data_IF_824699243329
#
_entry.id   IF_824699243329
#
_cell.length_a   1.000
_cell.length_b   1.000
_cell.length_c   1.000
_cell.angle_alpha   90.00
_cell.angle_beta   90.00
_cell.angle_gamma   90.00
#
_symmetry.space_group_name_H-M   'P 1'
#
loop_
_entity.id
_entity.type
_entity.pdbx_description
1 polymer ?
#
# COMPACT_ATOMS: atom_id res chain seq x y z
N UNK A 1 21.51 9.10 18.02
CA UNK A 1 20.96 7.89 17.95
C UNK A 1 20.49 7.66 16.11
N UNK A 2 20.06 6.00 16.13
CA UNK A 2 19.80 5.77 14.73
C UNK A 2 18.58 5.77 14.25
N UNK A 3 18.10 6.42 13.20
CA UNK A 3 16.73 6.42 13.38
C UNK A 3 16.11 5.07 13.18
N UNK A 4 14.70 4.92 13.57
CA UNK A 4 14.42 3.85 13.27
C UNK A 4 13.33 3.83 11.58
N UNK A 5 13.37 2.39 11.21
CA UNK A 5 13.83 2.61 9.83
C UNK A 5 12.19 1.85 9.56
N UNK A 6 11.50 2.86 8.60
CA UNK A 6 9.73 2.48 8.08
C UNK A 6 9.91 1.91 6.93
N UNK A 7 9.56 0.39 6.36
CA UNK A 7 9.29 0.37 5.01
C UNK A 7 8.00 0.30 4.82
N UNK A 8 7.62 0.93 3.69
CA UNK A 8 6.46 1.25 3.11
C UNK A 8 6.03 0.74 1.70
N UNK A 9 5.67 -0.32 1.95
CA UNK A 9 5.27 -1.14 1.16
C UNK A 9 4.37 -1.69 0.49
N UNK A 10 3.55 -1.11 -0.82
CA UNK A 10 2.65 -1.07 -1.62
C UNK A 10 2.96 -0.89 -3.16
N UNK A 11 1.52 -0.81 -3.69
CA UNK A 11 1.34 -0.33 -5.11
C UNK A 11 1.33 1.47 -5.25
N UNK A 12 0.76 1.25 -6.53
CA UNK A 12 0.31 2.85 -7.12
C UNK A 12 0.06 3.93 -5.91
N UNK A 13 -0.70 3.49 -5.10
CA UNK A 13 -1.12 4.43 -4.04
C UNK A 13 0.16 4.60 -3.21
N UNK A 14 0.69 4.13 -2.48
CA UNK A 14 2.40 4.13 -1.84
C UNK A 14 3.33 4.46 -2.92
N UNK A 15 3.31 4.08 -4.29
CA UNK A 15 4.05 5.59 -4.61
C UNK A 15 3.79 6.50 -5.18
N UNK A 16 2.66 6.76 -5.19
CA UNK A 16 2.20 8.07 -4.86
C UNK A 16 1.92 8.51 -6.63
N UNK A 17 1.57 7.24 -7.55
CA UNK A 17 0.43 7.65 -8.44
C UNK A 17 -0.78 8.77 -8.79
N UNK A 18 -0.34 9.62 -9.48
CA UNK A 18 -1.36 10.63 -9.66
C UNK A 18 -2.29 10.37 -11.25
N UNK A 19 -3.98 10.21 -10.75
CA UNK A 19 -4.24 9.89 -11.37
C UNK A 19 -5.25 11.12 -12.12
N UNK A 20 -5.32 12.30 -11.73
CA UNK A 20 -5.79 12.93 -12.64
C UNK A 20 -4.69 14.69 -12.47
N UNK A 21 -4.52 14.90 -13.75
CA UNK A 21 -3.47 15.62 -13.98
C UNK A 21 -3.83 17.32 -13.74
N UNK A 22 -5.26 17.54 -12.65
CA UNK A 22 -5.55 18.69 -12.13
C UNK A 22 -4.58 18.64 -10.82
N UNK A 23 -4.62 17.77 -10.63
CA UNK A 23 -4.35 17.65 -8.92
C UNK A 23 -2.63 16.98 -8.75
N UNK A 24 -2.18 17.12 -10.10
CA UNK A 24 -1.03 16.86 -10.28
C UNK A 24 0.05 18.38 -9.89
N UNK A 25 0.88 17.72 -9.31
CA UNK A 25 2.36 18.58 -8.58
C UNK A 25 3.74 18.36 -8.76
N UNK A 26 3.94 17.18 -9.60
CA UNK A 26 5.17 16.47 -9.53
C UNK A 26 6.32 17.26 -10.68
N UNK A 27 6.93 16.56 -11.19
CA UNK A 27 7.19 15.84 -12.62
C UNK A 27 7.30 14.65 -13.04
N UNK A 28 6.41 14.91 -14.42
CA UNK A 28 6.33 13.61 -15.24
C UNK A 28 7.60 12.86 -15.47
N UNK A 29 7.21 11.68 -15.26
CA UNK A 29 7.92 10.17 -15.04
C UNK A 29 8.20 9.90 -16.84
N UNK A 30 9.64 8.98 -17.10
CA UNK A 30 9.87 8.49 -18.31
C UNK A 30 8.31 7.51 -18.50
N UNK A 31 7.79 7.50 -19.32
CA UNK A 31 6.67 6.52 -19.85
C UNK A 31 5.42 7.51 -19.79
N UNK A 32 5.77 8.83 -19.62
CA UNK A 32 4.17 9.66 -19.15
C UNK A 32 3.52 8.86 -18.43
N UNK A 33 4.38 8.78 -16.65
CA UNK A 33 3.03 8.39 -15.83
C UNK A 33 3.46 9.70 -15.25
N UNK A 34 2.53 10.22 -14.17
CA UNK A 34 2.39 11.27 -13.44
C UNK A 34 2.81 10.66 -11.85
N UNK A 35 3.46 11.20 -11.24
CA UNK A 35 3.73 10.96 -9.96
C UNK A 35 3.91 12.03 -8.76
N UNK A 36 3.19 12.55 -7.39
CA UNK A 36 3.48 13.18 -6.95
C UNK A 36 4.46 13.53 -6.46
N UNK A 37 4.76 15.01 -6.29
CA UNK A 37 6.32 15.71 -5.89
C UNK A 37 6.25 15.11 -4.09
N UNK A 38 6.94 14.74 -3.31
CA UNK A 38 7.56 14.88 -2.17
C UNK A 38 6.60 15.45 -1.27
N UNK A 39 6.42 16.48 -1.60
CA UNK A 39 5.30 17.14 -0.83
C UNK A 39 3.97 17.09 -0.58
N UNK A 40 3.80 15.72 -1.49
CA UNK A 40 2.47 15.55 -1.73
C UNK A 40 2.32 13.59 -1.64
N UNK A 41 2.80 13.18 -1.66
CA UNK A 41 2.91 11.31 -1.84
C UNK A 41 3.16 11.34 -0.24
N UNK A 42 1.71 10.35 0.08
CA UNK A 42 1.66 10.23 1.68
C UNK A 42 2.91 9.51 2.26
N UNK A 43 3.72 8.55 2.08
CA UNK A 43 4.72 8.20 2.63
C UNK A 43 6.47 9.24 2.80
N UNK A 44 6.51 10.21 2.14
CA UNK A 44 6.95 11.84 2.46
C UNK A 44 6.43 12.44 3.22
N UNK A 45 5.03 13.13 3.23
CA UNK A 45 4.06 13.32 4.42
C UNK A 45 4.44 12.78 5.42
N UNK A 46 4.26 11.45 5.94
CA UNK A 46 4.11 10.84 6.67
C UNK A 46 5.80 10.85 7.59
N UNK A 47 6.83 11.24 6.52
CA UNK A 47 8.48 11.49 6.92
C UNK A 47 8.50 12.69 7.71
N UNK A 48 7.69 13.59 6.93
CA UNK A 48 7.82 15.04 7.66
C UNK A 48 6.76 14.94 9.12
N UNK A 49 6.11 14.47 9.10
CA UNK A 49 4.87 14.43 10.03
C UNK A 49 5.72 13.69 11.33
N UNK A 50 6.63 12.74 11.22
CA UNK A 50 7.38 11.75 12.19
C UNK A 50 8.85 12.64 12.31
N UNK A 51 9.29 13.04 11.63
CA UNK A 51 10.46 13.96 11.66
C UNK A 51 11.76 13.29 11.86
N UNK A 52 13.08 13.77 11.93
CA UNK A 52 14.25 13.02 11.89
C UNK A 52 14.82 11.85 12.51
N UNK A 53 13.69 11.04 13.78
CA UNK A 53 13.91 10.46 14.15
C UNK A 53 13.90 8.67 13.46
N UNK A 54 12.83 9.01 12.17
CA UNK A 54 12.41 7.98 11.51
C UNK A 54 12.98 8.24 10.09
N UNK A 55 13.11 7.45 9.50
CA UNK A 55 13.77 7.19 8.36
C UNK A 55 12.38 6.47 7.19
N UNK A 56 11.64 6.99 6.73
CA UNK A 56 10.37 6.42 5.70
C UNK A 56 11.30 5.91 4.51
N UNK A 57 11.03 4.33 4.50
CA UNK A 57 11.38 4.24 2.79
C UNK A 57 10.60 3.84 2.39
N UNK A 58 10.43 4.32 1.15
CA UNK A 58 9.17 4.32 -0.08
C UNK A 58 9.55 3.06 -1.17
N UNK A 59 8.68 1.93 -0.88
CA UNK A 59 8.71 0.85 -2.06
C UNK A 59 7.42 0.59 -2.48
N UNK A 60 6.87 1.63 -3.17
CA UNK A 60 5.26 1.37 -4.07
C UNK A 60 5.85 1.30 -4.91
N UNK A 61 5.41 0.26 -5.93
CA UNK A 61 5.45 0.14 -7.43
C UNK A 61 3.78 -0.27 -8.21
N UNK A 62 4.32 1.04 -8.95
CA UNK A 62 2.65 0.78 -9.90
C UNK A 62 2.18 -0.61 -10.57
N UNK A 63 0.81 -1.21 -10.14
CA UNK A 63 0.44 -2.48 -9.98
C UNK A 63 0.46 -3.45 -9.79
N UNK A 64 1.73 -3.29 -8.34
CA UNK A 64 2.02 -4.38 -7.59
C UNK A 64 0.69 -5.41 -7.20
N UNK A 65 0.84 -6.52 -7.16
CA UNK A 65 -0.44 -7.62 -6.22
C UNK A 65 0.46 -8.14 -5.13
N UNK A 66 -0.38 -8.44 -4.15
CA UNK A 66 -0.18 -9.36 -3.68
C UNK A 66 0.96 -10.82 -4.00
N UNK A 67 0.13 -11.60 -4.98
CA UNK A 67 0.75 -13.30 -5.26
C UNK A 67 0.73 -13.37 -6.58
N UNK A 68 -0.38 -12.60 -7.03
CA UNK A 68 -0.85 -12.71 -8.76
C UNK A 68 -0.04 -12.03 -9.89
N UNK A 69 1.03 -13.39 -10.20
CA UNK A 69 1.90 -12.37 -11.17
C UNK A 69 0.74 -12.37 -12.59
N UNK A 70 1.21 -10.85 -12.99
CA UNK A 70 0.94 -10.30 -13.82
C UNK A 70 2.29 -10.82 -15.69
N UNK A 71 1.49 -11.16 -16.23
CA UNK A 71 2.16 -12.37 -17.29
C UNK A 71 2.87 -11.19 -18.15
N UNK A 72 2.51 -9.70 -18.62
CA UNK A 72 3.16 -8.57 -18.95
C UNK A 72 4.10 -7.99 -18.15
N UNK A 73 4.39 -7.87 -16.25
CA UNK A 73 4.80 -7.28 -15.19
C UNK A 73 5.40 -8.78 -14.67
N UNK A 74 6.30 -9.35 -15.19
CA UNK A 74 7.37 -10.51 -14.30
C UNK A 74 7.71 -9.62 -13.01
N UNK A 75 7.56 -10.52 -11.71
CA UNK A 75 8.54 -9.94 -10.77
C UNK A 75 7.71 -8.91 -9.90
N UNK A 76 6.30 -8.44 -10.20
CA UNK A 76 5.86 -7.42 -10.06
C UNK A 76 4.87 -7.80 -8.23
N UNK A 77 4.86 -8.83 -8.14
CA UNK A 77 3.89 -9.39 -7.05
C UNK A 77 4.95 -8.64 -5.86
N UNK A 78 4.12 -8.83 -4.55
CA UNK A 78 4.54 -8.82 -3.88
C UNK A 78 5.39 -9.98 -2.63
N UNK A 79 5.23 -11.16 -3.34
CA UNK A 79 5.73 -12.01 -2.83
C UNK A 79 6.64 -12.25 -3.31
N UNK A 80 6.94 -12.15 -4.30
CA UNK A 80 8.87 -12.07 -5.29
C UNK A 80 9.59 -11.55 -4.72
N UNK A 81 9.41 -9.94 -4.02
CA UNK A 81 10.04 -8.92 -3.88
C UNK A 81 10.10 -8.39 -2.43
N UNK A 82 9.13 -9.21 -1.46
CA UNK A 82 9.33 -8.66 -0.31
C UNK A 82 10.67 -8.96 0.72
N UNK A 83 11.08 -9.88 0.37
CA UNK A 83 12.42 -10.62 1.25
C UNK A 83 13.35 -9.62 1.19
N UNK A 84 13.79 -10.05 -0.98
CA UNK A 84 14.85 -9.10 -0.77
C UNK A 84 14.84 -7.15 -0.55
N UNK A 85 13.41 -6.69 -0.45
CA UNK A 85 13.11 -5.23 -0.46
C UNK A 85 13.48 -5.36 1.24
N UNK A 86 13.09 -6.37 1.91
CA UNK A 86 13.54 -5.88 4.02
C UNK A 86 14.96 -6.48 4.13
N UNK A 87 15.80 -7.39 3.16
CA UNK A 87 17.00 -7.79 3.26
C UNK A 87 18.02 -6.72 3.21
N UNK A 88 17.36 -5.72 2.09
CA UNK A 88 18.23 -4.55 1.71
C UNK A 88 17.67 -3.47 2.67
N UNK A 89 16.97 -3.24 3.48
CA UNK A 89 16.92 -1.79 4.69
C UNK A 89 17.17 -2.26 5.42
N UNK A 90 17.51 -3.33 6.28
CA UNK A 90 17.62 -3.99 7.45
C UNK A 90 18.74 -2.93 8.34
N UNK A 91 18.70 -2.78 9.53
CA UNK A 91 17.60 -3.29 10.52
C UNK A 91 15.88 -2.62 9.96
N UNK A 92 14.48 -3.52 9.97
CA UNK A 92 13.62 -2.87 9.97
C UNK A 92 12.81 -2.65 10.78
N UNK A 93 12.61 -1.41 12.10
CA UNK A 93 11.48 -1.02 13.23
C UNK A 93 10.43 -1.32 12.69
N UNK A 94 9.80 -1.23 11.50
CA UNK A 94 8.24 -1.24 11.39
C UNK A 94 8.21 -1.62 9.46
N UNK A 95 7.16 -2.98 9.19
CA UNK A 95 7.11 -2.74 7.82
C UNK A 95 5.76 -2.34 7.95
N UNK A 96 5.06 -1.30 7.02
CA UNK A 96 3.58 -0.44 6.63
C UNK A 96 3.30 -1.70 4.73
N UNK A 97 2.31 -2.24 5.15
CA UNK A 97 1.78 -3.12 4.00
C UNK A 97 0.68 -2.88 3.53
N UNK A 98 0.47 -2.45 2.47
CA UNK A 98 -1.00 -1.49 1.37
C UNK A 98 -1.27 -2.40 0.14
N UNK A 99 -1.45 -3.76 -0.22
CA UNK A 99 -1.68 -4.21 -1.40
C UNK A 99 -3.08 -4.41 -0.92
N UNK A 100 -3.79 -5.49 -2.35
CA UNK A 100 -5.06 -5.73 -2.60
C UNK A 100 -5.63 -4.93 -3.77
N UNK A 101 -5.34 -3.50 -4.15
CA UNK A 101 -6.21 -2.89 -4.94
C UNK A 101 -6.23 -3.63 -6.43
N UNK A 102 -4.67 -4.32 -6.81
CA UNK A 102 -4.66 -4.57 -8.31
C UNK A 102 -4.97 -5.84 -8.05
N UNK A 103 -5.04 -6.88 -7.10
CA UNK A 103 -5.51 -8.37 -7.23
C UNK A 103 -7.03 -8.13 -7.07
N UNK A 104 -8.14 -7.08 -7.23
CA UNK A 104 -9.37 -6.96 -7.55
C UNK A 104 -9.15 -7.12 -9.05
N UNK A 105 -8.34 -6.73 -9.94
CA UNK A 105 -8.35 -7.05 -11.64
C UNK A 105 -9.07 -8.34 -11.63
N UNK A 106 -10.55 -8.07 -12.70
CA UNK A 106 -10.78 -9.20 -13.38
C UNK A 106 -10.29 -10.36 -13.82
N UNK A 107 -9.19 -10.12 -14.80
CA UNK A 107 -8.36 -11.01 -15.45
C UNK A 107 -7.49 -11.89 -14.25
N UNK A 108 -7.10 -12.00 -13.08
CA UNK A 108 -6.69 -12.56 -11.76
C UNK A 108 -7.84 -13.74 -11.71
N UNK A 109 -9.05 -13.84 -11.61
CA UNK A 109 -10.32 -14.25 -10.94
C UNK A 109 -10.28 -14.83 -9.78
N UNK A 110 -9.30 -13.54 -8.83
CA UNK A 110 -9.35 -13.90 -7.41
C UNK A 110 -10.86 -13.58 -6.64
N UNK A 111 -10.83 -14.15 -5.75
CA UNK A 111 -11.89 -13.76 -4.66
C UNK A 111 -11.47 -12.96 -3.69
N UNK A 112 -12.04 -12.17 -2.81
CA UNK A 112 -11.62 -11.22 -1.60
C UNK A 112 -10.81 -12.57 -0.42
N UNK A 113 -11.32 -13.75 -0.65
CA UNK A 113 -10.40 -14.49 0.22
C UNK A 113 -9.13 -14.91 -0.44
N UNK A 114 -8.93 -15.18 -1.52
CA UNK A 114 -7.78 -15.15 -2.14
C UNK A 114 -7.13 -14.17 -2.40
N UNK A 115 -7.17 -12.89 -2.70
CA UNK A 115 -6.53 -11.85 -2.16
C UNK A 115 -6.17 -11.65 -0.44
N UNK A 116 -6.79 -11.75 0.20
CA UNK A 116 -6.49 -11.72 1.89
C UNK A 116 -5.47 -12.98 1.86
N UNK A 117 -5.50 -13.91 1.58
CA UNK A 117 -4.53 -15.59 1.44
C UNK A 117 -3.08 -14.45 0.97
N UNK A 118 -3.30 -14.20 -0.21
CA UNK A 118 -2.34 -13.37 -0.77
C UNK A 118 -1.92 -12.15 0.26
N UNK A 119 -2.46 -11.38 0.89
CA UNK A 119 -1.81 -10.57 1.85
C UNK A 119 -0.77 -11.61 3.13
N UNK A 120 -1.27 -12.32 3.80
CA UNK A 120 -1.39 -13.18 4.85
C UNK A 120 0.13 -13.83 4.26
N UNK A 121 0.01 -14.43 2.93
CA UNK A 121 1.41 -14.87 2.94
C UNK A 121 3.02 -13.94 2.79
N UNK A 122 2.55 -12.81 2.15
CA UNK A 122 3.77 -12.18 2.48
C UNK A 122 3.68 -11.52 3.91
N UNK A 123 2.91 -11.65 4.43
CA UNK A 123 2.58 -11.07 6.01
C UNK A 123 3.83 -12.52 6.54
N UNK A 124 3.49 -13.53 6.39
CA UNK A 124 4.22 -14.52 7.20
C UNK A 124 5.41 -14.51 6.40
N UNK A 125 5.75 -14.10 5.14
CA UNK A 125 7.30 -14.14 4.54
C UNK A 125 7.99 -13.00 5.27
N UNK A 126 7.48 -12.30 5.28
CA UNK A 126 8.21 -10.70 5.90
C UNK A 126 8.23 -11.57 7.68
N UNK A 127 8.08 -11.62 8.29
CA UNK A 127 8.32 -12.59 9.66
C UNK A 127 8.81 -13.43 10.07
N UNK A 128 9.27 -14.11 8.71
CA UNK A 128 10.37 -15.23 8.91
C UNK A 128 11.46 -14.72 8.18
N UNK A 129 11.65 -13.32 7.70
CA UNK A 129 13.15 -12.59 7.29
C UNK A 129 13.97 -12.14 8.09
N UNK A 130 15.38 -12.42 7.93
CA UNK A 130 16.06 -11.82 9.40
C UNK A 130 16.49 -10.49 8.56
N UNK A 131 15.46 -9.49 9.09
CA UNK A 131 15.66 -8.29 8.97
C UNK A 131 15.12 -7.13 10.01
N UNK A 132 14.49 -8.26 11.08
CA UNK A 132 13.80 -7.01 12.30
C UNK A 132 15.15 -6.64 13.21
N UNK A 133 14.92 -5.50 13.98
CA UNK A 133 15.26 -5.38 15.32
C UNK A 133 15.30 -6.01 16.31
N UNK A 134 16.15 -6.07 17.01
CA UNK A 134 15.75 -6.98 18.50
C UNK A 134 14.49 -7.23 18.92
N UNK A 135 13.54 -5.96 18.93
CA UNK A 135 12.20 -6.59 18.77
C UNK A 135 11.49 -7.38 17.83
N UNK A 136 12.02 -7.85 17.04
CA UNK A 136 11.11 -8.67 16.28
C UNK A 136 11.07 -8.08 15.37
N UNK A 137 9.81 -9.06 14.30
CA UNK A 137 8.52 -8.98 13.45
C UNK A 137 7.83 -7.81 13.75
N UNK A 138 7.35 -6.63 12.81
CA UNK A 138 6.81 -5.68 13.88
C UNK A 138 5.84 -5.02 12.46
N UNK A 139 4.56 -5.46 11.79
CA UNK A 139 3.89 -5.24 10.52
C UNK A 139 2.75 -4.60 10.85
N UNK A 140 2.39 -3.60 10.22
CA UNK A 140 1.03 -2.83 10.11
C UNK A 140 0.89 -3.24 8.52
N UNK A 141 -0.73 -4.10 8.83
CA UNK A 141 -1.48 -4.39 7.68
C UNK A 141 -2.21 -3.43 7.40
N UNK A 142 -2.06 -2.70 6.19
CA UNK A 142 -3.36 -1.44 5.64
C UNK A 142 -4.25 -2.45 4.76
N UNK A 143 -5.20 -2.13 4.83
CA UNK A 143 -6.44 -2.53 4.26
C UNK A 143 -6.40 -1.15 3.04
N UNK A 144 -6.06 -1.65 1.44
CA UNK A 144 -6.25 -0.45 0.75
C UNK A 144 -7.56 0.42 0.51
N UNK A 145 -7.60 1.71 0.65
CA UNK A 145 -8.90 2.29 0.41
C UNK A 145 -10.26 1.54 -0.94
N UNK A 146 -10.89 1.30 -0.47
CA UNK A 146 -11.89 0.88 -1.44
C UNK A 146 -12.21 1.62 -2.72
N UNK A 147 -12.36 1.14 -4.09
CA UNK A 147 -12.63 1.30 -5.04
C UNK A 147 -13.84 2.34 -5.29
N UNK A 148 -14.05 3.52 -5.47
CA UNK A 148 -14.96 4.27 -5.43
C UNK A 148 -15.81 3.73 -6.21
N UNK A 149 -17.69 3.86 -6.43
CA UNK A 149 -18.60 3.48 -7.09
C UNK A 149 -18.37 4.12 -8.67
N UNK A 150 -17.56 5.43 -8.83
CA UNK A 150 -17.65 5.61 -10.65
C UNK A 150 -16.84 4.83 -11.08
N UNK A 151 -16.21 4.55 -10.55
CA UNK A 151 -15.17 3.44 -11.55
C UNK A 151 -15.37 3.04 -12.61
N UNK A 152 -16.69 2.44 -12.75
CA UNK A 152 -17.55 1.63 -13.72
C UNK A 152 -17.87 2.75 -15.05
N UNK A 153 -17.51 4.26 -14.69
CA UNK A 153 -17.71 5.10 -15.77
C UNK A 153 -16.76 5.60 -16.07
N UNK A 154 -15.18 4.69 -16.26
CA UNK A 154 -13.83 5.17 -16.42
C UNK A 154 -13.32 4.49 -17.07
N UNK A 155 -12.02 4.78 -17.45
CA UNK A 155 -11.27 3.91 -18.15
C UNK A 155 -10.43 2.81 -17.32
N UNK A 156 -10.88 2.36 -16.04
CA UNK A 156 -11.00 1.22 -15.34
C UNK A 156 -11.67 0.44 -15.18
N UNK A 157 -12.97 0.59 -15.53
CA UNK A 157 -13.51 -0.87 -15.88
C UNK A 157 -13.03 -1.75 -16.51
N UNK A 158 -12.23 -1.61 -17.92
CA UNK A 158 -12.18 -2.82 -18.62
C UNK A 158 -10.96 -3.26 -18.17
N UNK A 159 -9.96 -3.21 -17.41
CA UNK A 159 -9.05 -3.96 -16.12
C UNK A 159 -9.03 -4.31 -15.11
N UNK A 160 -10.34 -3.83 -14.22
CA UNK A 160 -10.83 -4.30 -12.93
C UNK A 160 -12.57 -5.10 -13.36
N UNK A 161 -13.22 -4.80 -14.21
CA UNK A 161 -14.02 -5.89 -14.56
C UNK A 161 -15.18 -5.20 -13.03
N UNK A 162 -16.63 -5.67 -13.59
CA UNK A 162 -17.47 -4.92 -13.06
C UNK A 162 -17.91 -5.56 -10.94
N UNK A 163 -16.75 -6.22 -10.90
CA UNK A 163 -16.81 -7.05 -9.16
C UNK A 163 -15.73 -6.14 -8.67
N UNK A 164 -15.14 -5.30 -8.85
CA UNK A 164 -13.60 -4.89 -8.28
C UNK A 164 -14.03 -4.10 -7.07
N UNK A 165 -15.24 -3.29 -7.15
CA UNK A 165 -15.41 -2.47 -6.40
C UNK A 165 -16.33 -3.45 -4.57
N UNK A 166 -16.69 -4.44 -4.72
CA UNK A 166 -17.27 -5.29 -3.98
C UNK A 166 -16.00 -6.31 -3.39
N UNK A 167 -15.00 -6.48 -4.32
CA UNK A 167 -14.02 -7.55 -3.87
C UNK A 167 -13.15 -6.25 -2.70
N UNK A 168 -12.78 -4.73 -3.02
CA UNK A 168 -12.37 -3.93 -2.55
C UNK A 168 -13.09 -3.87 -1.24
N UNK A 169 -14.21 -3.40 -1.01
CA UNK A 169 -14.93 -3.53 0.06
C UNK A 169 -14.62 -4.59 1.76
N UNK A 170 -14.72 -5.71 0.81
CA UNK A 170 -14.73 -7.08 1.97
C UNK A 170 -13.29 -7.16 2.26
N UNK A 171 -12.16 -5.98 1.55
CA UNK A 171 -10.92 -6.43 2.05
C UNK A 171 -10.55 -6.15 3.41
N UNK A 172 -10.77 -5.08 3.95
CA UNK A 172 -10.72 -3.95 5.64
C UNK A 172 -11.21 -5.72 6.33
N UNK A 173 -12.45 -5.87 6.65
CA UNK A 173 -13.11 -7.26 7.35
C UNK A 173 -12.31 -8.59 7.68
N UNK A 174 -11.86 -8.50 6.22
CA UNK A 174 -10.95 -9.56 6.07
C UNK A 174 -9.19 -9.88 6.46
N UNK A 175 -8.73 -8.33 6.13
CA UNK A 175 -7.68 -7.95 6.87
C UNK A 175 -7.44 -7.78 8.38
N UNK A 176 -8.57 -7.25 8.87
CA UNK A 176 -8.74 -7.13 10.27
C UNK A 176 -8.54 -8.32 10.86
N UNK A 177 -9.45 -9.31 10.28
CA UNK A 177 -9.40 -10.68 10.97
C UNK A 177 -7.85 -11.52 11.07
N UNK A 178 -7.68 -11.34 9.58
CA UNK A 178 -5.78 -11.95 9.45
C UNK A 178 -4.99 -11.46 10.44
N UNK A 179 -4.77 -9.94 10.43
CA UNK A 179 -4.24 -9.05 10.98
C UNK A 179 -3.66 -9.71 12.49
N UNK A 180 -5.05 -9.79 13.40
CA UNK A 180 -4.79 -10.24 14.60
C UNK A 180 -4.54 -11.97 14.72
N UNK A 181 -4.90 -12.90 13.82
CA UNK A 181 -4.36 -13.99 13.73
C UNK A 181 -3.08 -14.03 13.57
N UNK A 182 -2.99 -13.30 12.80
CA UNK A 182 -1.07 -13.23 12.69
C UNK A 182 -0.03 -12.29 13.51
N UNK A 183 -0.13 -11.52 14.94
CA UNK A 183 -0.37 -10.83 15.41
C UNK A 183 0.58 -9.47 14.85
N UNK A 184 -0.47 -8.89 13.91
CA UNK A 184 0.10 -7.52 13.00
C UNK A 184 -1.03 -6.74 13.71
N UNK A 185 -0.18 -5.64 13.76
CA UNK A 185 -1.10 -4.02 13.94
C UNK A 185 -2.30 -3.94 12.44
N UNK A 186 -3.25 -3.33 12.69
CA UNK A 186 -4.18 -3.53 11.45
C UNK A 186 -4.59 -1.83 11.07
N UNK A 187 -4.70 -1.37 9.78
CA UNK A 187 -5.24 0.17 9.82
C UNK A 187 -6.17 -0.12 8.86
N UNK A 188 -7.79 0.30 8.97
CA UNK A 188 -8.61 0.59 7.59
C UNK A 188 -8.26 2.24 6.93
N UNK A 189 -7.55 2.01 5.55
CA UNK A 189 -7.55 3.61 5.07
C UNK A 189 -8.78 4.09 4.47
N UNK A 190 -9.77 3.06 4.31
CA UNK A 190 -11.06 3.57 3.31
C UNK A 190 -11.80 4.57 4.33
N UNK A 191 -11.61 4.99 5.49
CA UNK A 191 -12.58 6.00 6.28
C UNK A 191 -11.37 7.26 5.56
N UNK A 192 -10.34 7.44 6.11
CA UNK A 192 -8.97 8.47 5.64
C UNK A 192 -9.06 8.37 4.25
N UNK A 193 -9.66 8.01 3.31
CA UNK A 193 -9.51 8.11 1.88
C UNK A 193 -10.38 9.36 1.25
N UNK A 194 -10.09 9.84 0.41
CA UNK A 194 -10.08 11.05 -0.68
C UNK A 194 -9.87 10.13 -2.20
N UNK A 195 -10.06 9.49 -2.49
CA UNK A 195 -9.90 9.39 -4.23
C UNK A 195 -10.51 10.21 -5.46
N UNK A 196 -9.35 10.62 -6.34
CA UNK A 196 -9.89 11.00 -7.75
C UNK A 196 -11.08 10.66 -8.52
N UNK A 197 -11.34 11.11 -9.11
CA UNK A 197 -13.20 10.92 -10.30
C UNK A 197 -12.27 10.66 -11.37
N UNK A 198 -11.42 10.68 -11.44
CA UNK A 198 -11.11 10.35 -12.76
C UNK A 198 -10.95 8.86 -13.31
N UNK A 199 -10.20 8.50 -12.09
CA UNK A 199 -10.13 6.31 -12.32
C UNK A 199 -10.35 6.01 -10.89
N UNK A 200 -10.62 6.80 -10.23
CA UNK A 200 -11.64 6.24 -9.05
C UNK A 200 -10.86 5.22 -8.20
N UNK A 201 -9.59 5.06 -7.82
CA UNK A 201 -8.82 3.82 -7.51
C UNK A 201 -8.11 4.51 -6.71
N UNK A 202 -7.18 5.75 -7.22
CA UNK A 202 -6.24 6.25 -6.99
C UNK A 202 -6.49 7.58 -5.45
N UNK A 203 -5.39 7.46 -4.64
CA UNK A 203 -5.55 8.91 -3.91
C UNK A 203 -5.29 10.76 -4.42
N UNK A 204 -6.42 11.40 -4.26
CA UNK A 204 -5.96 12.75 -4.34
C UNK A 204 -4.69 13.29 -3.06
N UNK A 205 -4.38 14.09 -3.62
CA UNK A 205 -3.05 14.84 -2.59
C UNK A 205 -3.92 15.02 -1.04
N UNK A 206 -5.25 15.28 -1.11
CA UNK A 206 -5.89 15.76 -0.01
C UNK A 206 -5.79 14.36 0.73
N UNK A 207 -5.90 12.90 0.09
CA UNK A 207 -6.14 11.35 0.35
C UNK A 207 -4.81 11.02 0.85
N UNK A 208 -3.79 11.24 0.51
CA UNK A 208 -2.58 11.44 0.60
C UNK A 208 -2.13 11.75 2.39
N UNK A 209 -2.64 13.28 1.74
CA UNK A 209 -2.46 13.93 3.52
C UNK A 209 -3.36 13.13 4.39
N UNK A 210 -4.42 12.65 4.51
CA UNK A 210 -5.29 12.34 5.45
C UNK A 210 -4.54 10.74 5.98
N UNK A 211 -4.67 10.36 5.39
CA UNK A 211 -3.62 8.88 5.26
C UNK A 211 -2.35 9.12 6.20
N UNK A 212 -1.74 9.96 5.37
CA UNK A 212 -0.23 10.21 5.93
C UNK A 212 -0.47 10.87 7.80
N UNK A 213 -1.12 11.94 8.18
CA UNK A 213 -1.78 12.06 9.38
C UNK A 213 -2.51 11.24 10.25
N UNK A 214 -3.34 10.55 9.96
CA UNK A 214 -3.88 9.42 10.55
C UNK A 214 -2.40 7.92 11.05
N UNK A 215 -1.89 7.85 10.16
CA UNK A 215 -0.54 6.99 10.13
C UNK A 215 0.21 7.37 11.58
N UNK A 216 0.61 9.06 11.35
CA UNK A 216 1.56 9.58 12.08
C UNK A 216 0.94 9.57 13.82
N UNK A 217 -0.24 9.59 13.99
CA UNK A 217 -0.78 9.15 15.35
C UNK A 217 -0.65 7.61 16.04
N UNK A 218 -0.63 7.21 14.66
CA UNK A 218 -0.77 5.65 15.52
C UNK A 218 1.32 5.05 15.55
N UNK A 219 2.21 5.10 14.43
CA UNK A 219 3.51 4.91 14.41
C UNK A 219 3.79 4.76 15.72
N UNK A 220 4.17 5.96 16.74
CA UNK A 220 4.91 6.05 17.64
C UNK A 220 4.48 5.01 18.39
N UNK A 221 3.56 4.59 18.77
CA UNK A 221 3.18 3.51 19.53
C UNK A 221 3.16 2.13 19.30
N UNK A 222 3.24 1.91 17.89
CA UNK A 222 3.81 0.60 17.04
C UNK A 222 5.58 0.30 17.37
N UNK A 223 6.50 1.55 17.39
CA UNK A 223 7.57 1.35 17.41
C UNK A 223 8.46 1.98 19.07
N UNK A 224 7.38 2.20 19.70
CA UNK A 224 7.96 2.52 20.91
C UNK A 224 8.83 1.34 22.01
#
# INVERSE_FOLDING_TARGET
MDRKHIVCFGDSNTHGYCGDAADFDGVPQPGGTMRYSEASRWPMLLQKALGEEYLIIEEGLNGRTTVFEDPYRYGWTGASYIQPCLMSHKPVDLLILMLGTNDTKEWYGATEERICAGMEYIVCRAQNTPCWTEKGPNILAIAPPPIDAGYVDTESLPEFGPGAREKSLALAPLYEKAARRLGCAFFDAGPVSDLNCVDCLHLTRKGCRALAAALAEIIPGLCG
#
